data_IF_152947394254
#
_entry.id   IF_152947394254
#
_cell.length_a   1.000
_cell.length_b   1.000
_cell.length_c   1.000
_cell.angle_alpha   90.00
_cell.angle_beta   90.00
_cell.angle_gamma   90.00
#
_symmetry.space_group_name_H-M   'P 1'
#
loop_
_entity.id
_entity.type
_entity.pdbx_description
1 polymer ?
#
# COMPACT_ATOMS: atom_id res chain seq x y z
N UNK A 1 11.05 -40.54 -3.60
CA UNK A 1 10.98 -40.06 -2.80
C UNK A 1 11.16 -38.30 -2.44
N UNK A 2 10.05 -38.05 -3.04
CA UNK A 2 9.77 -36.47 -3.32
C UNK A 2 9.72 -36.21 -1.57
N UNK A 3 10.83 -35.55 -1.37
CA UNK A 3 11.02 -34.74 0.16
C UNK A 3 9.81 -33.35 0.11
N UNK A 4 8.65 -33.08 0.06
CA UNK A 4 7.57 -31.80 0.11
C UNK A 4 8.45 -30.90 1.15
N UNK A 5 9.35 -29.69 0.67
CA UNK A 5 9.66 -28.92 1.31
C UNK A 5 8.19 -28.23 1.46
N UNK A 6 7.75 -28.44 2.91
CA UNK A 6 7.12 -27.45 3.29
C UNK A 6 7.61 -26.29 3.58
N UNK A 7 7.03 -24.92 3.11
CA UNK A 7 7.36 -23.44 3.53
C UNK A 7 6.21 -23.23 4.25
N UNK A 8 6.08 -22.51 5.74
CA UNK A 8 5.73 -21.73 5.98
C UNK A 8 5.45 -20.60 5.71
N UNK A 9 4.30 -19.96 6.21
CA UNK A 9 4.15 -18.76 5.91
C UNK A 9 3.33 -18.23 7.23
N UNK A 10 3.99 -17.57 7.71
CA UNK A 10 3.49 -17.13 8.74
C UNK A 10 2.94 -15.56 8.87
N UNK A 11 1.92 -15.50 9.01
CA UNK A 11 1.02 -14.54 8.86
C UNK A 11 1.08 -13.66 10.55
N UNK A 12 0.74 -12.35 10.63
CA UNK A 12 0.66 -11.69 11.52
C UNK A 12 -0.35 -10.43 11.07
N UNK A 13 -1.16 -9.99 11.42
CA UNK A 13 -2.20 -8.89 11.47
C UNK A 13 -2.23 -7.97 12.58
N UNK A 14 -2.54 -6.75 12.23
CA UNK A 14 -1.95 -5.49 13.17
C UNK A 14 -3.38 -4.83 12.53
N UNK A 15 -3.84 -3.87 13.73
CA UNK A 15 -5.27 -2.77 13.86
C UNK A 15 -4.62 -1.82 14.55
N UNK A 16 -5.70 -0.43 14.49
CA UNK A 16 -5.17 0.43 15.56
C UNK A 16 -4.81 0.38 16.71
N UNK A 17 -3.66 0.98 17.26
CA UNK A 17 -3.21 0.71 18.31
C UNK A 17 -2.64 -0.14 18.93
N UNK A 18 -2.62 -1.55 17.92
CA UNK A 18 -1.45 -2.50 18.40
C UNK A 18 0.22 -1.95 17.84
N UNK A 19 0.46 -2.74 18.57
CA UNK A 19 1.89 -2.87 18.72
C UNK A 19 2.96 -4.01 18.93
N UNK A 20 3.82 -4.59 17.96
CA UNK A 20 4.53 -5.55 19.00
C UNK A 20 6.37 -5.70 18.67
N UNK A 21 6.77 -6.09 19.36
CA UNK A 21 8.16 -6.39 18.72
C UNK A 21 8.30 -7.82 18.42
N UNK A 22 8.74 -8.42 17.33
CA UNK A 22 8.55 -9.51 16.57
C UNK A 22 10.43 -10.16 16.36
N UNK A 23 10.44 -11.05 16.95
CA UNK A 23 11.77 -11.99 17.21
C UNK A 23 11.08 -13.16 16.32
N UNK A 24 11.43 -13.57 14.61
CA UNK A 24 11.14 -14.41 14.62
C UNK A 24 12.34 -15.34 13.70
N UNK A 25 12.51 -16.70 13.93
CA UNK A 25 13.42 -17.53 13.49
C UNK A 25 12.99 -18.15 12.01
N UNK A 26 13.20 -17.89 10.60
CA UNK A 26 12.75 -18.10 9.93
C UNK A 26 13.63 -19.50 8.76
N UNK A 27 13.10 -20.20 8.43
CA UNK A 27 13.83 -21.09 7.91
C UNK A 27 13.69 -20.91 6.32
N UNK A 28 14.85 -21.90 5.53
CA UNK A 28 14.95 -21.42 4.06
C UNK A 28 13.69 -21.36 2.98
N UNK A 29 13.01 -20.14 2.42
CA UNK A 29 12.01 -19.90 1.94
C UNK A 29 10.79 -19.76 2.46
N UNK A 30 10.62 -20.06 3.91
CA UNK A 30 9.60 -19.39 5.12
C UNK A 30 9.56 -18.33 4.07
N UNK A 31 8.54 -17.63 5.05
CA UNK A 31 8.28 -16.16 4.74
C UNK A 31 7.33 -15.50 5.79
N UNK A 32 7.44 -14.98 6.71
CA UNK A 32 6.79 -13.81 7.56
C UNK A 32 5.96 -12.69 6.48
N UNK A 33 4.73 -12.46 6.54
CA UNK A 33 3.97 -11.70 6.43
C UNK A 33 3.56 -10.82 7.34
N UNK A 34 2.90 -9.27 7.49
CA UNK A 34 2.97 -9.07 8.35
C UNK A 34 1.88 -8.10 7.58
N UNK A 35 0.70 -7.63 7.84
CA UNK A 35 -0.25 -6.71 7.45
C UNK A 35 -0.94 -5.90 8.56
N UNK A 36 -1.59 -4.35 7.75
CA UNK A 36 -2.63 -3.39 9.22
C UNK A 36 -3.37 -3.88 8.39
N UNK A 37 -5.07 -4.10 8.89
CA UNK A 37 -5.73 -4.02 8.01
C UNK A 37 -6.71 -2.49 8.46
N UNK A 38 -5.79 -1.89 8.97
CA UNK A 38 -6.07 -0.31 9.18
C UNK A 38 -4.70 0.62 8.83
N UNK A 39 -5.10 1.79 8.43
CA UNK A 39 -3.88 2.66 7.98
C UNK A 39 -3.15 3.25 9.46
N UNK A 40 -1.92 3.77 9.19
CA UNK A 40 -0.65 4.06 9.94
C UNK A 40 -0.23 2.89 10.61
N UNK A 41 0.01 2.06 9.61
CA UNK A 41 1.08 1.02 10.38
C UNK A 41 2.51 1.46 9.83
N UNK A 42 3.18 1.54 10.66
CA UNK A 42 4.55 1.60 10.53
C UNK A 42 5.52 0.84 10.89
N UNK A 43 6.85 -0.06 10.40
CA UNK A 43 7.61 -0.88 10.58
C UNK A 43 8.73 -0.63 10.74
N UNK A 44 9.82 -0.89 11.87
CA UNK A 44 10.75 -1.10 11.80
C UNK A 44 11.53 -2.19 11.70
N UNK A 45 12.93 -2.15 10.76
CA UNK A 45 13.29 -3.49 11.01
C UNK A 45 14.64 -3.50 11.17
N UNK A 46 14.60 -3.69 12.43
CA UNK A 46 16.54 -4.32 13.13
C UNK A 46 17.06 -5.10 12.44
N UNK A 47 17.30 -6.22 12.35
CA UNK A 47 17.72 -6.96 11.89
C UNK A 47 16.97 -8.51 10.33
N UNK A 48 17.10 -8.12 9.59
CA UNK A 48 16.48 -9.01 8.76
C UNK A 48 17.84 -9.73 7.21
N UNK A 49 18.78 -10.21 8.12
CA UNK A 49 19.94 -10.63 6.76
C UNK A 49 19.35 -11.67 6.42
N UNK A 50 19.96 -11.82 5.06
CA UNK A 50 19.48 -13.11 4.01
C UNK A 50 17.83 -12.82 3.85
N UNK A 51 17.05 -12.18 3.94
CA UNK A 51 15.62 -11.65 3.20
C UNK A 51 15.50 -11.17 2.18
N UNK A 52 13.92 -11.23 1.31
CA UNK A 52 13.95 -10.87 0.19
C UNK A 52 12.66 -9.83 1.09
N UNK A 53 12.26 -8.67 0.16
CA UNK A 53 11.12 -8.02 0.65
C UNK A 53 10.03 -7.58 -0.23
N UNK A 54 9.26 -8.22 -0.36
CA UNK A 54 8.06 -7.75 -1.60
C UNK A 54 6.87 -6.52 -0.25
N UNK A 55 6.69 -5.30 -0.44
CA UNK A 55 5.74 -4.30 -0.25
C UNK A 55 4.47 -3.90 -0.74
N UNK A 56 3.04 -4.17 -0.83
CA UNK A 56 2.16 -3.74 -0.92
C UNK A 56 1.84 -2.84 -0.28
N UNK A 57 1.04 -2.34 -1.05
CA UNK A 57 -0.33 -0.70 -0.52
C UNK A 57 -1.58 -1.12 -1.05
N UNK A 58 -2.96 -1.20 -0.31
CA UNK A 58 -4.12 -1.57 -0.76
C UNK A 58 -4.21 -3.02 -1.96
N UNK A 59 -3.37 -3.78 -1.24
CA UNK A 59 -3.30 -5.04 -2.21
C UNK A 59 -2.22 -5.14 -3.07
N UNK A 60 -1.95 -3.68 -3.66
CA UNK A 60 -1.15 -3.96 -4.82
C UNK A 60 0.27 -3.74 -4.73
N UNK A 61 1.01 -4.51 -5.17
CA UNK A 61 2.60 -5.04 -5.04
C UNK A 61 3.34 -3.68 -5.31
N UNK A 62 3.98 -2.51 -5.00
CA UNK A 62 4.53 -1.56 -4.47
C UNK A 62 6.04 -1.40 -4.78
N UNK A 63 7.38 -2.08 -3.73
CA UNK A 63 8.37 -2.88 -3.99
C UNK A 63 8.93 -4.31 -4.13
N UNK A 64 9.77 -4.64 -5.01
CA UNK A 64 10.19 -5.63 -4.93
C UNK A 64 11.97 -5.71 -4.46
N UNK A 65 12.80 -6.66 -3.87
CA UNK A 65 14.16 -7.15 -3.21
C UNK A 65 15.03 -7.06 -4.12
N UNK A 66 14.93 -6.83 -5.46
CA UNK A 66 16.17 -6.65 -6.16
C UNK A 66 16.62 -5.13 -6.33
N UNK A 67 16.09 -4.32 -5.67
CA UNK A 67 16.62 -2.53 -5.49
C UNK A 67 16.28 -2.36 -4.06
N UNK A 68 15.72 -3.48 -3.43
CA UNK A 68 15.31 -2.73 -1.91
C UNK A 68 16.53 -4.03 -0.82
N UNK A 69 17.52 -3.77 -0.86
CA UNK A 69 18.20 -4.69 -0.14
C UNK A 69 19.02 -4.60 1.07
N UNK A 70 18.42 -3.13 1.53
CA UNK A 70 18.37 -2.63 3.15
C UNK A 70 17.82 -1.84 3.71
N UNK A 71 16.59 -2.04 3.45
CA UNK A 71 15.32 -1.41 4.47
C UNK A 71 15.50 -1.66 5.97
N UNK A 72 15.65 -0.27 6.48
CA UNK A 72 15.14 -0.46 8.12
C UNK A 72 14.03 0.12 8.50
N UNK A 73 13.57 1.35 7.54
CA UNK A 73 11.90 1.34 7.83
C UNK A 73 11.01 1.33 7.11
N UNK A 74 9.78 1.48 7.09
CA UNK A 74 8.41 1.55 6.40
C UNK A 74 7.16 2.33 7.34
N UNK A 75 7.15 3.52 6.77
CA UNK A 75 5.61 3.75 7.34
C UNK A 75 4.52 4.02 5.79
N UNK A 76 3.27 3.07 6.02
CA UNK A 76 2.30 2.79 5.26
C UNK A 76 1.94 4.22 5.06
N UNK A 77 1.69 5.35 6.00
CA UNK A 77 1.10 6.81 5.73
C UNK A 77 -0.63 6.47 6.19
N UNK A 78 -1.17 6.73 5.28
CA UNK A 78 -3.12 7.09 5.46
C UNK A 78 -3.51 5.84 4.50
N UNK A 79 -2.52 5.20 4.04
CA UNK A 79 -2.76 3.66 3.56
C UNK A 79 -3.28 2.65 4.00
N UNK A 80 -3.38 1.50 3.67
CA UNK A 80 -3.21 -0.03 4.36
C UNK A 80 -2.16 -0.76 3.61
N UNK A 81 -1.12 -1.36 4.39
CA UNK A 81 -0.27 -1.89 3.67
C UNK A 81 0.51 -3.37 4.52
N UNK A 82 1.25 -4.07 3.87
CA UNK A 82 1.89 -4.99 3.98
C UNK A 82 2.92 -5.57 4.01
N UNK A 83 4.13 -6.20 4.38
CA UNK A 83 5.39 -6.69 3.91
C UNK A 83 5.58 -8.14 3.85
N UNK A 84 6.30 -8.46 2.86
CA UNK A 84 6.09 -10.01 2.75
C UNK A 84 7.57 -10.03 2.93
N UNK A 85 7.91 -10.82 3.87
CA UNK A 85 9.52 -11.01 4.62
C UNK A 85 9.75 -12.47 3.89
N UNK A 86 10.75 -12.96 3.12
CA UNK A 86 10.99 -14.35 2.63
C UNK A 86 12.48 -14.54 2.88
N UNK A 87 13.00 -15.38 3.62
CA UNK A 87 14.49 -15.86 3.83
C UNK A 87 14.96 -16.90 2.40
N UNK A 88 15.91 -16.21 2.26
CA UNK A 88 16.87 -16.90 1.52
C UNK A 88 17.94 -18.02 2.19
N UNK A 89 17.95 -18.18 3.15
CA UNK A 89 18.72 -19.33 3.59
C UNK A 89 18.40 -19.13 5.44
N UNK A 90 18.69 -19.80 6.61
CA UNK A 90 17.38 -19.77 7.76
C UNK A 90 18.30 -18.87 7.87
N UNK A 91 17.48 -17.76 8.95
CA UNK A 91 17.55 -16.51 9.73
C UNK A 91 16.89 -16.02 10.71
N UNK A 92 17.67 -14.95 11.29
CA UNK A 92 16.47 -14.14 12.63
C UNK A 92 16.09 -13.29 12.14
N UNK A 93 14.84 -12.84 11.89
CA UNK A 93 14.48 -11.10 11.81
C UNK A 93 14.01 -10.86 12.84
N UNK A 94 14.27 -9.37 13.21
CA UNK A 94 13.87 -8.99 14.13
C UNK A 94 13.74 -7.57 14.03
N UNK A 95 11.88 -6.95 14.07
CA UNK A 95 11.28 -5.85 13.65
C UNK A 95 11.02 -5.37 15.04
N UNK A 96 10.05 -4.22 14.98
CA UNK A 96 8.93 -3.54 15.20
C UNK A 96 7.53 -3.13 14.62
N UNK A 97 6.34 -3.42 14.96
CA UNK A 97 5.23 -2.94 14.20
C UNK A 97 4.88 -2.04 15.41
N UNK A 98 4.07 -1.15 14.82
CA UNK A 98 3.60 -0.41 15.41
C UNK A 98 2.19 0.22 14.73
N UNK A 99 0.70 0.46 14.73
CA UNK A 99 -0.51 0.96 14.06
C UNK A 99 -0.87 2.17 14.69
N UNK A 100 -0.65 3.73 14.19
CA UNK A 100 -1.08 4.66 15.10
C UNK A 100 -2.23 4.96 14.77
N UNK A 101 -3.11 5.08 16.47
CA UNK A 101 -4.67 5.63 16.35
C UNK A 101 -4.91 6.58 14.79
N UNK A 102 -6.54 6.35 14.75
CA UNK A 102 -6.37 7.57 13.68
C UNK A 102 -6.26 9.08 13.86
N UNK A 103 -6.63 9.31 15.22
CA UNK A 103 -6.60 10.90 16.12
C UNK A 103 -4.99 10.89 15.42
N UNK A 104 -4.15 10.16 15.57
CA UNK A 104 -2.71 10.48 14.99
C UNK A 104 -2.51 11.23 13.32
N UNK A 105 -3.29 11.02 12.52
CA UNK A 105 -3.07 10.59 11.07
C UNK A 105 -2.47 12.24 10.80
N UNK A 106 -2.66 13.49 11.61
CA UNK A 106 -2.21 14.32 10.92
C UNK A 106 -0.37 15.04 11.69
N UNK A 107 -0.52 14.63 13.02
CA UNK A 107 0.66 14.86 13.19
C UNK A 107 1.28 13.65 13.73
N UNK A 108 2.67 13.06 12.97
CA UNK A 108 3.37 12.01 13.64
C UNK A 108 4.63 12.08 13.66
N UNK A 109 5.69 12.19 14.63
CA UNK A 109 7.16 12.05 14.53
C UNK A 109 7.77 10.76 14.97
N UNK A 110 8.17 10.08 14.04
CA UNK A 110 8.77 9.13 14.71
C UNK A 110 10.01 9.23 14.08
N UNK A 111 11.52 8.69 15.41
CA UNK A 111 12.66 8.61 15.53
C UNK A 111 13.10 7.31 16.03
N UNK A 112 14.45 7.47 15.47
CA UNK A 112 15.63 6.19 16.13
C UNK A 112 16.47 6.87 16.93
N UNK A 113 16.59 8.02 17.04
CA UNK A 113 17.78 8.66 16.83
C UNK A 113 17.87 9.19 18.59
N UNK A 114 18.76 9.26 18.99
CA UNK A 114 19.48 9.61 20.92
C UNK A 114 19.60 11.71 20.43
N UNK A 115 19.04 11.98 21.48
CA UNK A 115 17.76 12.97 22.44
C UNK A 115 17.56 13.61 20.91
N UNK A 116 16.81 13.28 20.35
CA UNK A 116 16.55 15.00 19.76
C UNK A 116 15.15 15.48 20.89
N UNK A 117 15.58 16.61 21.58
CA UNK A 117 14.47 17.95 22.10
C UNK A 117 13.15 17.96 21.18
N UNK A 118 12.22 17.14 21.36
CA UNK A 118 11.24 17.50 20.62
C UNK A 118 10.48 18.58 21.14
N UNK A 119 10.81 19.58 20.62
CA UNK A 119 9.92 21.08 21.47
C UNK A 119 8.57 21.43 20.24
N UNK A 120 7.78 21.46 21.11
CA UNK A 120 6.71 22.07 20.42
C UNK A 120 6.56 23.62 20.66
N UNK A 121 6.08 24.51 20.04
CA UNK A 121 5.91 25.58 20.81
C UNK A 121 4.74 26.50 20.02
N UNK A 122 3.66 27.04 20.94
CA UNK A 122 2.99 27.88 20.38
C UNK A 122 3.26 29.28 18.74
N UNK A 123 4.48 29.56 18.82
CA UNK A 123 5.08 30.23 17.95
C UNK A 123 6.11 29.64 17.57
N UNK A 124 6.46 28.76 17.23
CA UNK A 124 7.49 28.14 16.46
C UNK A 124 7.82 28.84 14.83
N UNK A 125 9.60 28.47 15.06
CA UNK A 125 9.73 29.69 13.89
C UNK A 125 9.45 27.98 12.43
N UNK A 126 9.03 27.22 12.70
CA UNK A 126 8.62 26.01 11.92
C UNK A 126 7.32 25.50 12.46
N UNK A 127 6.74 25.78 11.62
CA UNK A 127 4.98 25.77 11.41
C UNK A 127 4.55 24.24 11.90
N UNK A 128 5.45 23.16 11.34
CA UNK A 128 5.33 21.91 11.99
C UNK A 128 5.45 21.58 13.25
N UNK A 129 5.67 22.49 13.91
CA UNK A 129 5.86 22.33 15.27
C UNK A 129 5.26 23.53 16.01
N UNK A 130 4.17 23.82 15.51
CA UNK A 130 3.28 24.71 16.09
C UNK A 130 2.46 23.90 17.12
N UNK A 131 2.02 24.36 18.33
CA UNK A 131 0.58 23.69 19.10
C UNK A 131 -0.39 24.60 18.47
N UNK A 132 -1.46 24.12 18.26
CA UNK A 132 -2.79 24.28 17.64
C UNK A 132 -3.75 24.04 18.51
N UNK A 133 -4.60 24.54 19.20
CA UNK A 133 -6.16 23.92 19.49
C UNK A 133 -6.60 22.72 19.06
N UNK A 134 -6.89 21.86 19.61
CA UNK A 134 -7.67 20.37 19.22
C UNK A 134 -6.69 19.53 18.42
N UNK A 135 -5.31 19.76 18.85
CA UNK A 135 -4.18 18.86 18.18
C UNK A 135 -4.06 17.72 18.60
N UNK A 136 -3.64 16.65 18.25
CA UNK A 136 -3.42 14.90 18.49
C UNK A 136 -1.96 14.93 17.96
N UNK A 137 -0.52 15.23 19.01
CA UNK A 137 0.44 14.90 18.48
C UNK A 137 0.93 13.49 18.72
N UNK A 138 1.30 12.70 17.90
CA UNK A 138 2.17 11.21 18.40
C UNK A 138 3.21 11.05 18.18
N UNK A 139 3.87 10.52 19.23
CA UNK A 139 5.70 10.35 19.33
C UNK A 139 5.94 9.31 19.23
N UNK A 140 6.81 7.83 18.33
CA UNK A 140 7.11 6.65 18.89
C UNK A 140 8.85 7.52 18.53
N UNK A 141 9.29 7.25 19.48
CA UNK A 141 10.50 7.19 19.87
C UNK A 141 11.05 5.40 19.52
N UNK A 142 11.63 5.22 18.77
CA UNK A 142 11.85 3.63 18.05
C UNK A 142 13.09 3.35 18.48
N UNK A 143 13.60 3.17 19.89
CA UNK A 143 14.53 2.81 20.76
C UNK A 143 15.08 1.53 20.92
N UNK A 144 16.01 1.21 21.41
CA UNK A 144 15.80 -0.45 21.74
C UNK A 144 16.93 -0.21 22.94
N UNK A 145 16.78 -0.68 23.76
CA UNK A 145 17.59 -0.63 25.19
C UNK A 145 16.61 0.31 26.13
N UNK A 146 17.42 0.81 27.79
CA UNK A 146 16.75 1.26 28.34
C UNK A 146 17.47 2.44 28.67
N UNK A 147 16.29 3.58 28.31
CA UNK A 147 16.12 4.88 28.41
C UNK A 147 15.76 5.80 29.52
N UNK A 148 15.70 6.82 29.68
CA UNK A 148 14.92 7.89 30.40
C UNK A 148 14.75 9.06 29.92
N UNK A 149 13.13 9.25 29.67
CA UNK A 149 12.60 10.61 29.17
C UNK A 149 12.45 11.23 29.84
N UNK A 150 12.95 12.83 29.80
CA UNK A 150 12.56 13.64 30.48
C UNK A 150 11.80 14.62 30.19
N UNK A 151 10.70 14.55 30.32
CA UNK A 151 9.40 15.12 29.91
C UNK A 151 9.76 16.74 30.63
N UNK A 152 9.17 18.15 30.07
CA UNK A 152 9.24 18.95 30.54
C UNK A 152 7.66 20.02 29.93
N UNK A 153 6.38 19.78 31.27
CA UNK A 153 5.73 20.45 30.13
C UNK A 153 5.30 21.92 30.71
N UNK A 154 5.14 22.63 30.24
CA UNK A 154 4.34 23.75 30.31
C UNK A 154 2.97 24.39 29.99
N UNK A 155 2.10 23.71 30.46
CA UNK A 155 0.66 23.87 30.12
C UNK A 155 0.03 24.44 31.64
N UNK A 156 -0.75 25.38 31.33
CA UNK A 156 -1.41 25.52 32.38
C UNK A 156 -2.29 24.33 33.33
N UNK A 157 -2.43 23.90 34.46
CA UNK A 157 -3.23 22.98 34.60
C UNK A 157 -4.61 22.62 33.92
N UNK A 158 -4.62 21.50 33.30
CA UNK A 158 -6.51 21.09 33.19
C UNK A 158 -6.07 21.48 31.07
N UNK A 159 -5.31 21.86 30.81
CA UNK A 159 -6.03 22.06 29.09
C UNK A 159 -5.02 21.03 28.70
N UNK A 160 -3.87 20.78 28.03
CA UNK A 160 -2.74 19.57 27.40
C UNK A 160 -3.42 18.28 28.21
N UNK A 161 -3.11 17.13 27.43
CA UNK A 161 -3.31 15.80 28.04
C UNK A 161 -1.79 15.51 27.61
N UNK A 162 -0.90 14.78 28.10
CA UNK A 162 0.18 14.36 27.91
C UNK A 162 0.17 12.59 28.53
N UNK A 163 0.52 11.50 27.45
CA UNK A 163 0.15 10.28 27.82
C UNK A 163 1.40 9.68 27.51
N UNK A 164 1.79 8.70 27.98
CA UNK A 164 2.35 7.62 27.76
C UNK A 164 1.55 6.45 27.55
N UNK A 165 1.78 5.65 26.49
CA UNK A 165 1.40 4.68 25.84
C UNK A 165 1.73 3.50 25.47
N UNK A 166 1.32 2.25 25.79
CA UNK A 166 1.80 1.33 25.87
C UNK A 166 0.95 0.58 24.96
N UNK A 167 0.65 0.22 23.62
CA UNK A 167 -0.66 -0.41 22.66
C UNK A 167 -1.67 0.58 22.50
N UNK A 168 -2.65 0.36 23.11
CA UNK A 168 -3.86 1.04 23.04
C UNK A 168 -3.95 1.21 24.53
N UNK A 169 -3.06 1.27 25.85
CA UNK A 169 -3.61 1.76 26.93
C UNK A 169 -2.45 2.35 27.50
N UNK A 170 -3.24 3.55 28.56
CA UNK A 170 -2.79 4.63 28.81
C UNK A 170 -1.90 4.08 29.83
N UNK A 171 -0.35 4.24 30.50
CA UNK A 171 0.34 4.18 31.29
C UNK A 171 0.36 5.05 32.03
N UNK A 172 0.68 6.01 31.59
CA UNK A 172 0.49 7.22 32.56
C UNK A 172 0.15 8.86 32.15
N UNK A 173 -0.33 9.34 32.56
CA UNK A 173 -1.06 10.55 32.32
C UNK A 173 -0.78 11.88 33.11
N UNK A 174 -0.24 12.81 32.39
CA UNK A 174 0.51 13.70 32.55
C UNK A 174 0.01 15.41 32.34
N UNK A 175 -0.46 16.60 33.17
CA UNK A 175 -0.95 17.62 32.66
C UNK A 175 -0.68 18.76 33.06
N UNK A 176 -0.25 20.00 33.07
CA UNK A 176 -0.14 21.40 33.84
C UNK A 176 1.49 21.53 34.00
N UNK A 177 1.74 21.71 34.83
CA UNK A 177 3.46 22.21 34.72
C UNK A 177 4.40 20.70 35.40
N UNK A 178 5.02 20.43 34.58
CA UNK A 178 5.52 19.33 35.31
C UNK A 178 6.95 19.09 34.43
N UNK A 179 7.93 18.55 35.41
CA UNK A 179 8.98 17.84 35.09
C UNK A 179 8.92 16.54 35.55
N UNK A 180 8.86 15.75 34.98
CA UNK A 180 8.97 14.09 35.28
C UNK A 180 10.04 13.66 34.47
N UNK A 181 11.01 12.29 35.07
CA UNK A 181 11.38 11.21 34.31
C UNK A 181 11.28 10.38 34.43
N UNK A 182 10.62 9.50 33.10
CA UNK A 182 10.29 8.26 32.87
C UNK A 182 10.84 7.07 32.49
N UNK A 183 11.33 5.82 33.41
CA UNK A 183 11.58 5.06 32.87
C UNK A 183 11.36 4.90 31.45
N UNK A 184 11.99 4.26 30.13
CA UNK A 184 11.70 3.42 29.13
C UNK A 184 12.47 1.85 29.06
N UNK A 185 11.39 1.30 29.29
CA UNK A 185 11.84 0.01 29.27
C UNK A 185 11.30 -1.21 28.11
N UNK A 186 10.84 -0.39 27.37
CA UNK A 186 9.95 -0.76 25.80
C UNK A 186 10.33 0.13 24.99
N UNK A 187 10.42 -0.47 23.96
CA UNK A 187 10.26 0.10 22.26
C UNK A 187 9.26 0.11 21.80
N UNK A 188 7.78 -0.42 22.34
CA UNK A 188 6.75 -0.04 22.01
C UNK A 188 6.12 0.89 22.96
N UNK A 189 6.81 1.87 23.66
CA UNK A 189 5.99 2.84 24.30
C UNK A 189 6.23 3.83 23.22
N UNK A 190 4.87 4.60 22.88
CA UNK A 190 4.67 5.93 22.64
C UNK A 190 3.87 7.15 23.24
N UNK A 191 3.89 7.99 22.61
CA UNK A 191 3.65 9.90 23.44
C UNK A 191 2.19 9.64 22.73
N UNK A 192 1.08 10.39 23.33
CA UNK A 192 -0.01 10.42 22.90
C UNK A 192 -0.15 12.37 23.29
N UNK A 193 0.20 12.91 22.85
CA UNK A 193 0.17 14.77 23.20
C UNK A 193 -1.37 15.15 22.79
N UNK A 194 -1.96 15.86 23.36
CA UNK A 194 -3.52 16.53 22.56
C UNK A 194 -3.41 17.81 23.40
N UNK A 195 -3.85 18.91 22.75
CA UNK A 195 -4.38 20.09 23.45
C UNK A 195 -5.88 20.31 23.71
N UNK A 196 -6.24 21.25 24.32
CA UNK A 196 -7.28 21.68 24.79
C UNK A 196 -8.16 22.50 23.39
N UNK A 197 -8.98 22.18 23.21
CA UNK A 197 -9.93 23.11 22.42
C UNK A 197 -10.18 24.41 22.21
N UNK A 198 -9.80 24.91 23.40
CA UNK A 198 -9.70 26.54 23.95
C UNK A 198 -8.53 27.42 23.83
N UNK A 199 -7.67 26.63 24.80
CA UNK A 199 -6.42 27.22 24.63
C UNK A 199 -5.13 26.58 24.25
N UNK A 200 -4.33 27.46 24.20
CA UNK A 200 -3.04 27.17 23.10
C UNK A 200 -2.11 27.04 24.65
N UNK A 201 -1.21 26.13 24.75
CA UNK A 201 0.63 25.63 25.54
C UNK A 201 1.36 26.74 24.94
N UNK A 202 1.74 27.29 25.58
CA UNK A 202 3.06 28.30 25.19
C UNK A 202 4.08 27.51 24.81
N UNK A 203 4.99 26.01 25.47
CA UNK A 203 5.38 24.93 24.81
C UNK A 203 5.05 23.57 25.68
N UNK A 204 5.32 22.77 24.98
CA UNK A 204 6.09 21.36 25.07
C UNK A 204 7.38 20.55 24.66
N UNK A 205 8.30 20.04 25.91
CA UNK A 205 9.47 20.00 25.76
C UNK A 205 10.04 18.25 26.03
N UNK A 206 9.66 17.48 24.94
CA UNK A 206 10.01 16.51 25.51
C UNK A 206 11.75 15.63 24.69
N UNK A 207 12.36 15.33 26.34
CA UNK A 207 13.81 14.75 25.47
C UNK A 207 14.11 13.35 26.54
N UNK A 208 14.89 13.16 25.74
CA UNK A 208 15.83 12.15 25.86
C UNK A 208 16.54 11.63 26.38
N UNK A 209 16.99 11.43 28.13
CA UNK A 209 18.29 11.08 28.44
C UNK A 209 18.76 9.87 28.25
N UNK A 210 20.47 9.71 27.65
CA UNK A 210 20.98 8.46 27.26
C UNK A 210 22.15 8.67 26.99
N UNK A 211 23.19 7.36 27.57
CA UNK A 211 24.79 7.56 27.44
C UNK A 211 25.14 6.89 26.45
N UNK A 212 24.24 5.69 25.62
CA UNK A 212 24.52 4.71 24.83
C UNK A 212 24.19 4.75 23.36
N UNK A 213 25.07 5.40 22.21
CA UNK A 213 25.19 5.18 21.41
C UNK A 213 24.35 4.51 20.17
N UNK A 214 23.24 4.80 19.08
CA UNK A 214 22.64 3.96 18.40
C UNK A 214 23.75 4.01 16.81
N UNK A 215 23.74 3.28 16.13
CA UNK A 215 24.66 3.75 15.13
C UNK A 215 23.85 3.97 13.47
N UNK A 216 22.82 4.21 13.76
CA UNK A 216 22.09 4.45 12.91
C UNK A 216 20.97 5.54 13.10
N UNK A 217 20.85 7.10 12.42
CA UNK A 217 19.83 7.72 12.72
C UNK A 217 19.06 8.24 11.43
N UNK A 218 17.34 8.06 11.99
CA UNK A 218 16.97 8.29 11.38
C UNK A 218 15.65 9.10 12.37
N UNK A 219 14.73 10.42 11.54
CA UNK A 219 14.57 11.00 11.57
C UNK A 219 13.03 11.45 10.71
N UNK A 220 11.65 11.18 11.32
CA UNK A 220 10.48 11.20 10.33
C UNK A 220 9.75 12.52 10.73
N UNK A 221 9.29 12.92 9.94
CA UNK A 221 7.73 13.94 10.40
C UNK A 221 7.00 13.87 9.32
N UNK A 222 5.51 13.30 9.93
CA UNK A 222 4.33 13.51 9.05
C UNK A 222 3.51 13.87 8.99
N UNK A 223 2.84 15.37 8.49
CA UNK A 223 2.23 16.01 8.08
C UNK A 223 1.12 16.06 7.18
N UNK A 224 -0.33 15.93 7.52
CA UNK A 224 -1.54 15.44 6.64
C UNK A 224 -1.22 15.79 4.85
N UNK A 225 -0.11 16.82 4.50
CA UNK A 225 -0.07 16.84 3.04
C UNK A 225 0.50 16.10 2.26
N UNK A 226 1.42 14.77 2.35
CA UNK A 226 1.51 14.02 2.28
C UNK A 226 0.85 12.54 2.00
N UNK A 227 -0.43 12.35 1.96
CA UNK A 227 -1.51 11.55 2.59
C UNK A 227 -1.33 10.21 1.29
N UNK A 228 -0.22 10.30 0.56
CA UNK A 228 -0.03 8.88 -0.14
C UNK A 228 1.38 8.58 0.30
N UNK A 229 2.44 9.09 0.78
CA UNK A 229 3.70 8.87 0.94
C UNK A 229 4.21 7.53 1.77
N UNK A 230 4.29 6.24 0.95
CA UNK A 230 5.16 5.41 1.40
C UNK A 230 6.42 5.56 1.50
N UNK A 231 7.06 6.22 3.09
CA UNK A 231 8.30 6.07 3.07
C UNK A 231 9.43 4.93 3.30
N UNK A 232 10.29 4.85 2.85
CA UNK A 232 11.50 3.75 2.33
C UNK A 232 12.34 4.21 3.05
N UNK A 233 13.24 3.98 4.24
CA UNK A 233 14.65 4.33 5.00
C UNK A 233 15.65 3.23 4.43
N UNK A 234 16.51 3.33 3.65
CA UNK A 234 17.56 2.14 3.40
C UNK A 234 18.76 2.57 4.00
N UNK A 235 19.68 1.73 5.06
CA UNK A 235 20.65 1.69 5.48
C UNK A 235 21.93 1.80 4.26
N UNK A 236 22.59 2.83 4.01
CA UNK A 236 23.78 2.69 3.26
C UNK A 236 24.98 2.73 4.59
N UNK A 237 25.79 1.91 4.86
CA UNK A 237 26.77 1.61 5.70
C UNK A 237 28.13 2.89 5.58
N UNK A 238 28.16 3.60 5.21
CA UNK A 238 29.17 4.75 4.42
C UNK A 238 28.80 6.53 4.53
N UNK A 239 27.33 6.59 4.27
CA UNK A 239 26.89 7.94 3.63
C UNK A 239 26.18 8.82 4.65
N UNK A 240 26.65 9.70 5.22
CA UNK A 240 25.28 10.72 5.87
C UNK A 240 24.55 11.30 5.16
N UNK A 241 24.38 11.23 4.15
CA UNK A 241 23.44 11.19 2.96
C UNK A 241 22.63 10.24 2.54
N UNK A 242 22.40 9.76 3.45
CA UNK A 242 21.38 8.45 3.56
C UNK A 242 19.62 9.37 2.56
N UNK A 243 19.95 9.24 1.15
CA UNK A 243 18.58 9.51 0.58
C UNK A 243 17.37 8.80 1.14
N UNK A 244 16.00 9.51 1.81
CA UNK A 244 14.64 9.11 2.04
C UNK A 244 14.38 9.07 0.56
N UNK A 245 14.11 7.74 0.26
CA UNK A 245 13.59 7.22 -0.93
C UNK A 245 11.75 7.63 -0.24
N UNK A 246 11.15 8.45 -1.29
CA UNK A 246 9.55 8.81 -0.67
C UNK A 246 8.87 8.36 -2.17
N UNK A 247 8.68 7.08 -2.00
CA UNK A 247 7.53 6.76 -2.93
C UNK A 247 6.70 7.64 -3.26
N UNK A 248 6.72 9.01 -3.57
CA UNK A 248 5.14 9.72 -4.22
C UNK A 248 4.67 9.45 -5.44
N UNK A 249 3.92 8.93 -5.23
CA UNK A 249 3.25 8.49 -6.97
C UNK A 249 1.62 8.89 -6.82
N UNK A 250 1.68 10.17 -7.20
CA UNK A 250 0.50 10.73 -7.37
C UNK A 250 0.23 10.80 -9.00
N UNK A 251 -0.71 10.77 -9.35
CA UNK A 251 -1.29 11.16 -10.50
C UNK A 251 -0.34 10.18 -12.40
N UNK A 252 0.66 8.89 -11.75
CA UNK A 252 0.97 8.74 -13.01
C UNK A 252 0.14 7.76 -13.86
N UNK A 253 -0.45 6.48 -12.74
CA UNK A 253 -0.90 5.07 -12.83
C UNK A 253 -2.59 5.69 -13.65
N UNK A 254 -2.90 6.83 -13.21
CA UNK A 254 -4.37 7.17 -13.83
C UNK A 254 -4.20 7.50 -15.37
N UNK A 255 -2.78 8.25 -15.31
CA UNK A 255 -2.86 8.75 -17.01
C UNK A 255 -2.17 7.16 -17.54
N UNK A 256 -2.00 6.30 -17.27
CA UNK A 256 -1.07 5.07 -17.80
C UNK A 256 -2.25 4.23 -18.30
N UNK A 257 -3.18 4.19 -16.82
CA UNK A 257 -4.42 3.49 -17.12
C UNK A 257 -5.68 3.93 -18.42
N UNK A 258 -5.68 5.34 -18.37
CA UNK A 258 -6.42 5.76 -19.26
C UNK A 258 -5.86 5.73 -20.85
N UNK A 259 -4.73 5.77 -20.87
CA UNK A 259 -4.14 5.53 -22.09
C UNK A 259 -4.34 4.09 -22.77
N UNK A 260 -4.12 2.97 -22.06
CA UNK A 260 -4.04 1.90 -22.23
C UNK A 260 -5.56 1.40 -22.49
N UNK A 261 -6.58 2.27 -21.73
CA UNK A 261 -7.87 1.81 -21.97
C UNK A 261 -8.60 2.70 -23.51
N UNK A 262 -7.73 3.37 -23.75
CA UNK A 262 -8.10 4.56 -25.16
C UNK A 262 -7.88 3.85 -26.20
N UNK A 263 -6.42 2.65 -26.07
CA UNK A 263 -5.38 1.94 -26.98
C UNK A 263 -6.85 0.61 -27.30
N UNK A 264 -7.09 0.25 -26.15
CA UNK A 264 -8.10 -1.28 -26.06
C UNK A 264 -9.32 -0.73 -26.57
N UNK A 265 -10.24 0.53 -26.42
CA UNK A 265 -11.23 0.59 -27.34
C UNK A 265 -10.81 1.03 -28.67
N UNK A 266 -9.82 1.55 -28.88
CA UNK A 266 -9.29 1.65 -31.02
C UNK A 266 -9.11 0.40 -31.23
N UNK A 267 -8.55 -0.48 -30.48
CA UNK A 267 -8.40 -1.59 -31.19
C UNK A 267 -9.82 -2.60 -31.22
N UNK A 268 -10.93 -2.35 -30.74
CA UNK A 268 -12.06 -3.14 -30.57
C UNK A 268 -12.66 -2.17 -31.91
N UNK A 269 -12.62 -1.04 -31.89
CA UNK A 269 -13.24 -0.20 -32.98
C UNK A 269 -12.86 -0.87 -34.40
N UNK A 270 -11.57 -0.92 -34.36
CA UNK A 270 -10.93 -1.43 -35.63
C UNK A 270 -11.52 -2.85 -36.04
N UNK A 271 -11.83 -3.55 -34.98
CA UNK A 271 -11.92 -4.99 -35.84
C UNK A 271 -13.87 -5.03 -35.66
N UNK A 272 -14.70 -3.91 -35.04
CA UNK A 272 -16.25 -3.61 -35.54
C UNK A 272 -15.71 -3.07 -36.67
N UNK A 273 -15.61 -2.34 -37.17
CA UNK A 273 -15.03 -2.39 -38.69
C UNK A 273 -14.88 -3.18 -39.90
N UNK A 274 -13.69 -4.29 -39.41
CA UNK A 274 -13.58 -5.29 -40.17
C UNK A 274 -14.50 -6.07 -40.15
N UNK A 275 -15.13 -6.35 -39.27
CA UNK A 275 -16.17 -7.25 -38.98
C UNK A 275 -17.64 -6.86 -40.19
N UNK A 276 -17.93 -5.86 -39.92
CA UNK A 276 -18.65 -5.38 -40.32
C UNK A 276 -18.37 -5.09 -42.43
N UNK A 277 -17.25 -4.97 -42.52
CA UNK A 277 -16.98 -4.69 -43.84
C UNK A 277 -16.92 -6.14 -44.56
N UNK A 278 -16.56 -7.44 -43.91
CA UNK A 278 -16.21 -8.60 -44.15
C UNK A 278 -17.87 -9.73 -44.37
N UNK A 279 -19.08 -9.38 -43.16
CA UNK A 279 -20.20 -9.22 -43.74
C UNK A 279 -20.84 -8.59 -44.86
N UNK A 280 -20.69 -7.61 -45.14
CA UNK A 280 -21.28 -6.48 -46.66
C UNK A 280 -20.51 -7.51 -47.61
N UNK A 281 -19.41 -8.02 -47.77
CA UNK A 281 -18.83 -8.92 -48.51
C UNK A 281 -19.38 -9.87 -49.05
N UNK A 282 -19.40 -11.16 -47.84
CA UNK A 282 -19.85 -11.96 -47.79
C UNK A 282 -21.25 -11.91 -48.44
N UNK A 283 -22.46 -10.96 -47.82
CA UNK A 283 -23.67 -10.70 -48.21
C UNK A 283 -23.64 -10.69 -49.94
N UNK A 284 -22.44 -9.67 -50.45
CA UNK A 284 -22.58 -9.72 -51.60
C UNK A 284 -22.12 -10.89 -52.61
N UNK A 285 -21.06 -11.72 -52.43
CA UNK A 285 -21.10 -12.65 -52.69
C UNK A 285 -21.95 -13.70 -52.91
N UNK A 286 -23.02 -13.88 -51.72
CA UNK A 286 -23.84 -14.87 -51.32
C UNK A 286 -25.02 -14.09 -52.32
N UNK A 287 -25.37 -12.97 -52.93
CA UNK A 287 -26.35 -12.44 -53.70
C UNK A 287 -26.12 -12.86 -55.47
N UNK A 288 -24.64 -12.57 -55.47
CA UNK A 288 -24.11 -12.93 -56.49
C UNK A 288 -24.37 -14.90 -57.32
N UNK A 289 -23.95 -15.50 -56.32
CA UNK A 289 -24.06 -17.00 -56.66
C UNK A 289 -25.50 -17.30 -56.45
N UNK A 290 -26.51 -16.30 -56.01
CA UNK A 290 -28.04 -16.46 -56.24
C UNK A 290 -28.86 -16.10 -57.35
N UNK A 291 -27.95 -15.06 -57.94
CA UNK A 291 -28.01 -14.41 -59.27
C UNK A 291 -27.71 -15.28 -60.50
N UNK A 292 -26.75 -16.08 -60.44
CA UNK A 292 -26.05 -17.29 -61.13
C UNK A 292 -26.51 -18.20 -61.18
N UNK A 293 -27.18 -18.90 -59.74
CA UNK A 293 -27.91 -19.99 -60.13
C UNK A 293 -29.78 -19.90 -60.44
N UNK A 294 -29.83 -18.90 -60.15
CA UNK A 294 -31.00 -18.60 -61.18
C UNK A 294 -31.16 -18.50 -62.51
N UNK A 295 -30.39 -17.60 -63.36
CA UNK A 295 -29.66 -18.01 -64.56
C UNK A 295 -30.05 -19.23 -65.09
N UNK A 296 -29.47 -20.03 -64.39
CA UNK A 296 -29.06 -21.66 -65.02
C UNK A 296 -30.22 -22.11 -64.70
N UNK A 297 -30.83 -22.15 -63.78
CA UNK A 297 -32.36 -22.62 -63.64
C UNK A 297 -33.14 -22.57 -64.56
N UNK A 298 -33.07 -21.02 -64.49
CA UNK A 298 -34.40 -20.19 -65.97
C UNK A 298 -34.00 -20.55 -67.30
N UNK A 299 -32.62 -20.72 -67.52
CA UNK A 299 -32.42 -21.76 -68.93
C UNK A 299 -32.64 -22.83 -68.95
N UNK A 300 -32.60 -24.01 -67.97
CA UNK A 300 -32.81 -25.09 -67.83
C UNK A 300 -34.59 -25.04 -67.75
N UNK A 301 -35.50 -24.49 -67.16
CA UNK A 301 -37.07 -24.17 -67.75
C UNK A 301 -37.23 -23.81 -69.06
N UNK A 302 -36.74 -23.16 -69.58
CA UNK A 302 -36.79 -22.84 -71.06
C UNK A 302 -36.35 -24.02 -71.44
N UNK A 303 -35.78 -25.02 -71.60
CA UNK A 303 -35.19 -26.46 -72.27
C UNK A 303 -36.11 -27.20 -71.94
N UNK A 304 -36.77 -27.08 -71.04
CA UNK A 304 -37.88 -28.20 -70.57
C UNK A 304 -39.07 -27.62 -71.20
N UNK A 305 -39.50 -26.47 -71.74
CA UNK A 305 -40.57 -26.23 -72.35
C UNK A 305 -40.88 -26.21 -73.64
N UNK A 306 -39.77 -26.92 -74.13
CA UNK A 306 -39.38 -27.60 -75.80
C UNK A 306 -39.80 -28.88 -76.21
N UNK A 307 -39.28 -29.73 -74.90
CA UNK A 307 -39.91 -31.19 -74.93
C UNK A 307 -41.54 -31.82 -74.75
N UNK A 308 -42.16 -30.54 -74.13
CA UNK A 308 -43.58 -31.52 -73.35
C UNK A 308 -44.61 -30.57 -74.76
N UNK A 309 -43.78 -30.14 -76.11
CA UNK A 309 -45.21 -30.06 -76.76
C UNK A 309 -45.43 -31.40 -78.13
N UNK A 310 -44.31 -32.58 -77.66
CA UNK A 310 -43.94 -33.40 -78.49
C UNK A 310 -44.89 -35.10 -78.65
N UNK A 311 -45.71 -35.09 -77.45
CA UNK A 311 -46.13 -36.71 -77.01
C UNK A 311 -47.66 -36.54 -76.77
N UNK A 312 -48.31 -36.94 -77.99
CA UNK A 312 -49.63 -37.55 -78.31
C UNK A 312 -49.66 -38.78 -77.37
N UNK A 313 -50.46 -38.82 -76.46
CA UNK A 313 -51.14 -40.15 -75.34
C UNK A 313 -52.23 -40.67 -76.42
N UNK A 314 -52.80 -41.63 -76.29
CA UNK A 314 -53.41 -43.07 -76.68
C UNK A 314 -54.67 -42.78 -75.46
N UNK A 315 -55.96 -43.03 -75.59
CA UNK A 315 -56.86 -43.06 -74.72
C UNK A 315 -57.20 -44.74 -74.29
N UNK A 316 -58.21 -44.74 -73.11
CA UNK A 316 -58.07 -45.93 -72.43
C UNK A 316 -58.98 -46.78 -72.79
N UNK A 317 -59.17 -47.93 -72.92
CA UNK A 317 -59.68 -49.14 -73.40
C UNK A 317 -60.74 -49.18 -71.88
N UNK A 318 -61.71 -48.99 -72.10
CA UNK A 318 -63.17 -49.59 -70.99
C UNK A 318 -63.41 -50.95 -71.39
N UNK A 319 -63.18 -51.95 -70.38
CA UNK A 319 -63.76 -53.11 -70.27
C UNK A 319 -65.45 -53.07 -69.23
N UNK A 320 -66.48 -53.49 -70.07
CA UNK A 320 -67.51 -53.84 -69.73
C UNK A 320 -68.17 -52.91 -69.08
#
# INVERSE_FOLDING_TARGET
MILWCLFIVIKKDFTEGKSEHIEETLNKNDILKISGSDPLMSIYLYSTPYCTFKHYIEGQLHCRSNECDKISFVDFGASIGSIEIKAKKTTKVILDVFTFPSACENTRYITNNKPTTLYLQKNNSDSRFNITNDQVFCYWPILYGTYEWKLSLDSEKDYDTFKLMLQSEDKLTLTGKLQQTIPYDSPLYWFKWTSDTENVSNFVNLSLDSQNTSTFNMTYYSNRDSLTSIKILMKNASDENSSVLIFNRHNSYKKVAIAIFVLIALILFVVLICVSVYIVALVRERRKYIEENESDVQELMDDFTFVSNSQNLPQPISFN
#
